data_IF_724344724327
#
_entry.id   IF_724344724327
#
_cell.length_a   1.000
_cell.length_b   1.000
_cell.length_c   1.000
_cell.angle_alpha   90.00
_cell.angle_beta   90.00
_cell.angle_gamma   90.00
#
_symmetry.space_group_name_H-M   'P 1'
#
loop_
_entity.id
_entity.type
_entity.pdbx_description
1 polymer ?
#
# COMPACT_ATOMS: atom_id res chain seq x y z
N UNK A 1 20.68 25.26 19.02
CA UNK A 1 19.66 26.27 19.56
C UNK A 1 17.90 25.42 19.10
N UNK A 2 17.11 25.44 20.08
CA UNK A 2 15.67 24.85 19.50
C UNK A 2 15.15 26.07 19.31
N UNK A 3 14.50 26.04 18.08
CA UNK A 3 13.41 27.14 17.86
C UNK A 3 11.95 26.33 17.29
N UNK A 4 11.01 27.23 17.75
CA UNK A 4 9.93 26.60 17.36
C UNK A 4 9.08 27.98 16.09
N UNK A 5 9.03 27.35 14.78
CA UNK A 5 8.56 27.68 13.92
C UNK A 5 6.99 28.29 14.19
N UNK A 6 6.83 29.88 14.31
CA UNK A 6 5.72 30.33 15.10
C UNK A 6 4.70 30.23 13.76
N UNK A 7 4.85 29.94 12.23
CA UNK A 7 3.44 29.63 11.12
C UNK A 7 3.08 28.14 11.30
N UNK A 8 4.26 27.21 11.32
CA UNK A 8 3.88 25.73 11.06
C UNK A 8 3.82 24.93 12.56
N UNK A 9 4.13 25.31 13.54
CA UNK A 9 4.64 24.91 14.62
C UNK A 9 5.48 23.61 14.96
N UNK A 10 6.22 23.60 13.91
CA UNK A 10 7.41 22.99 13.74
C UNK A 10 8.94 23.02 14.93
N UNK A 11 9.37 22.35 15.41
CA UNK A 11 10.37 22.72 16.23
C UNK A 11 11.58 21.88 15.61
N UNK A 12 12.16 22.57 15.53
CA UNK A 12 13.66 23.02 14.96
C UNK A 12 14.71 23.06 15.48
N UNK A 13 16.01 22.02 15.87
CA UNK A 13 16.89 22.39 16.10
C UNK A 13 18.27 22.26 15.43
N UNK A 14 19.07 23.39 15.78
CA UNK A 14 19.65 24.38 14.42
C UNK A 14 19.64 24.80 13.35
N UNK A 15 18.05 24.51 13.00
CA UNK A 15 17.41 24.98 11.48
C UNK A 15 16.70 23.45 11.42
N UNK A 16 17.15 22.73 11.53
CA UNK A 16 16.57 21.10 11.22
C UNK A 16 15.09 20.90 12.00
N UNK A 17 14.25 20.00 11.32
CA UNK A 17 13.10 19.86 11.75
C UNK A 17 13.06 18.42 12.67
N UNK A 18 12.55 18.78 13.77
CA UNK A 18 12.85 17.87 15.07
C UNK A 18 11.75 16.98 15.25
N UNK A 19 10.84 17.94 14.71
CA UNK A 19 9.35 16.92 14.94
C UNK A 19 8.76 16.86 13.36
N UNK A 20 9.24 15.88 12.96
CA UNK A 20 8.93 15.56 11.34
C UNK A 20 7.51 14.73 11.43
N UNK A 21 6.81 15.53 10.63
CA UNK A 21 5.13 15.08 10.23
C UNK A 21 5.00 14.00 9.97
N UNK A 22 5.28 13.01 11.07
CA UNK A 22 4.99 11.55 11.14
C UNK A 22 3.52 10.87 10.61
N UNK A 23 3.55 10.55 9.34
CA UNK A 23 2.04 10.44 8.95
C UNK A 23 2.41 8.72 9.31
N UNK A 24 1.08 7.75 9.97
CA UNK A 24 0.97 6.38 9.69
C UNK A 24 -0.52 6.26 9.03
N UNK A 25 -0.91 5.64 7.91
CA UNK A 25 -2.11 5.65 7.85
C UNK A 25 -2.14 4.19 7.12
N UNK A 26 -3.38 3.46 6.74
CA UNK A 26 -4.02 1.91 7.03
C UNK A 26 -5.02 1.67 5.76
N UNK A 27 -4.93 1.53 4.76
CA UNK A 27 -6.17 0.85 4.41
C UNK A 27 -6.18 -0.57 3.77
N UNK A 28 -7.30 -1.53 3.82
CA UNK A 28 -7.91 -2.50 3.79
C UNK A 28 -8.78 -2.67 2.36
N UNK A 29 -8.68 -3.82 2.11
CA UNK A 29 -9.21 -4.46 0.78
C UNK A 29 -10.64 -5.06 1.47
N UNK A 30 -12.21 -4.38 0.85
CA UNK A 30 -13.86 -4.37 1.40
C UNK A 30 -14.14 -5.82 1.04
N UNK A 31 -13.84 -6.65 -0.06
CA UNK A 31 -14.28 -7.63 -0.46
C UNK A 31 -13.53 -8.51 -1.22
N UNK A 32 -13.81 -9.84 -1.16
CA UNK A 32 -12.61 -10.89 -2.03
C UNK A 32 -12.89 -10.62 -3.26
N UNK A 33 -11.83 -10.69 -4.45
CA UNK A 33 -11.94 -10.13 -6.08
C UNK A 33 -10.91 -11.11 -6.40
N UNK A 34 -11.76 -12.23 -7.30
CA UNK A 34 -11.27 -13.17 -8.41
C UNK A 34 -10.61 -12.41 -9.34
N UNK A 35 -9.09 -12.71 -9.51
CA UNK A 35 -8.01 -12.77 -10.62
C UNK A 35 -7.53 -14.02 -11.45
N UNK A 36 -8.24 -13.27 -12.54
CA UNK A 36 -7.95 -14.02 -13.68
C UNK A 36 -6.36 -14.66 -13.81
N UNK A 37 -6.60 -15.91 -14.39
CA UNK A 37 -4.77 -16.38 -15.00
C UNK A 37 -4.68 -15.68 -16.26
N UNK A 38 -3.14 -15.43 -15.63
CA UNK A 38 -2.43 -14.01 -16.42
C UNK A 38 -2.43 -12.80 -16.85
N UNK A 39 -3.01 -12.43 -15.26
CA UNK A 39 -3.92 -10.83 -15.37
C UNK A 39 -3.08 -10.57 -14.70
N UNK A 40 -2.93 -8.86 -14.58
CA UNK A 40 -2.83 -7.83 -13.49
C UNK A 40 -3.92 -7.35 -12.77
N UNK A 41 -4.21 -7.51 -12.15
CA UNK A 41 -5.53 -6.93 -11.60
C UNK A 41 -4.88 -5.82 -10.59
N UNK A 42 -5.46 -4.56 -10.58
CA UNK A 42 -5.65 -3.87 -9.49
C UNK A 42 -6.43 -3.56 -8.52
N UNK A 43 -5.89 -3.65 -7.56
CA UNK A 43 -6.60 -3.53 -6.22
C UNK A 43 -7.68 -1.79 -5.94
N UNK A 44 -8.88 -2.09 -6.48
CA UNK A 44 -9.76 -1.07 -6.35
C UNK A 44 -10.69 -0.82 -5.05
N UNK A 45 -11.08 -1.52 -4.36
CA UNK A 45 -11.65 -1.78 -3.47
C UNK A 45 -11.16 -1.43 -1.77
N UNK A 46 -10.83 -0.43 -1.78
CA UNK A 46 -10.06 0.27 -0.51
C UNK A 46 -11.39 0.97 0.36
N UNK A 47 -10.81 0.42 1.44
CA UNK A 47 -11.43 1.67 2.48
C UNK A 47 -10.08 1.89 3.56
N UNK A 48 -9.98 2.89 4.27
CA UNK A 48 -9.58 3.17 5.63
C UNK A 48 -10.00 2.34 6.11
N UNK A 49 -9.28 1.55 7.19
CA UNK A 49 -9.34 1.31 8.43
C UNK A 49 -9.74 1.57 10.01
N UNK A 50 -10.78 1.74 9.65
CA UNK A 50 -11.78 2.71 10.45
C UNK A 50 -12.51 1.47 12.07
N UNK A 51 -12.05 0.69 12.60
CA UNK A 51 -12.65 -0.27 13.38
C UNK A 51 -11.66 0.17 14.47
N UNK A 52 -12.23 0.01 15.95
CA UNK A 52 -11.99 1.00 17.08
C UNK A 52 -10.66 0.58 17.78
N UNK A 53 -9.85 -0.55 17.24
CA UNK A 53 -8.58 -0.69 17.24
C UNK A 53 -7.96 -0.18 16.74
N UNK A 54 -7.77 0.79 14.90
CA UNK A 54 -7.33 1.17 14.14
C UNK A 54 -7.10 2.78 14.41
N UNK A 55 -6.19 3.57 14.03
CA UNK A 55 -5.64 4.51 13.41
C UNK A 55 -4.78 4.92 12.90
N UNK A 56 -5.50 6.28 12.62
CA UNK A 56 -4.40 7.26 11.77
C UNK A 56 -3.87 8.27 12.26
N UNK A 57 -2.23 8.41 11.72
CA UNK A 57 -1.65 9.74 12.22
C UNK A 57 -1.59 10.94 11.33
N UNK A 58 -1.74 12.09 11.92
CA UNK A 58 -1.70 13.03 10.86
C UNK A 58 -2.22 12.94 9.38
N UNK A 59 -3.52 13.20 9.45
CA UNK A 59 -4.25 13.36 8.21
C UNK A 59 -4.33 11.86 6.75
N UNK A 60 -3.42 11.29 6.92
CA UNK A 60 -3.23 10.14 5.60
C UNK A 60 -3.13 10.08 4.39
N UNK A 61 -3.60 9.27 3.68
CA UNK A 61 -3.21 8.92 2.26
C UNK A 61 -4.73 9.85 1.58
N UNK A 62 -5.35 10.19 0.51
CA UNK A 62 -6.44 10.28 -0.42
C UNK A 62 -6.23 8.90 -1.47
N UNK A 63 -7.31 8.39 -1.79
CA UNK A 63 -7.66 7.14 -2.34
C UNK A 63 -8.68 7.16 -3.37
N UNK A 64 -8.51 7.28 -4.65
CA UNK A 64 -9.64 7.20 -5.41
C UNK A 64 -9.40 5.92 -6.95
N UNK A 65 -10.33 5.22 -6.80
CA UNK A 65 -10.11 3.70 -7.73
C UNK A 65 -9.13 3.40 -7.62
N UNK A 66 -8.75 3.03 -6.62
CA UNK A 66 -7.34 2.28 -6.63
C UNK A 66 -5.58 2.94 -6.04
N UNK A 67 -5.59 4.01 -6.75
CA UNK A 67 -4.87 4.82 -6.94
C UNK A 67 -4.53 6.23 -5.49
N UNK A 68 -3.84 6.09 -4.98
CA UNK A 68 -3.31 6.81 -3.06
C UNK A 68 -2.68 8.04 -3.80
N UNK A 69 -2.74 9.02 -3.12
CA UNK A 69 -2.17 10.13 -3.53
C UNK A 69 -1.63 10.89 -1.96
N UNK A 70 -0.48 11.29 -2.13
CA UNK A 70 0.28 11.51 -0.50
C UNK A 70 0.05 12.85 -0.10
N UNK A 71 -0.35 12.99 1.35
CA UNK A 71 -1.01 14.11 1.74
C UNK A 71 0.30 15.43 1.37
N UNK A 72 1.81 15.39 1.52
CA UNK A 72 2.60 15.90 1.30
C UNK A 72 4.24 15.37 0.79
N UNK A 73 5.26 15.82 -0.01
CA UNK A 73 6.13 15.85 -0.23
C UNK A 73 7.16 14.87 1.30
N UNK A 74 7.95 13.71 1.32
CA UNK A 74 8.55 13.42 1.67
C UNK A 74 8.95 11.37 1.73
N UNK A 75 9.94 11.25 2.11
CA UNK A 75 10.32 9.60 2.18
C UNK A 75 9.25 9.09 2.94
N UNK A 76 8.57 7.88 1.92
CA UNK A 76 7.77 7.46 2.87
C UNK A 76 8.09 5.75 2.69
N UNK A 77 7.79 4.99 3.57
CA UNK A 77 7.97 3.53 3.23
C UNK A 77 6.35 3.09 3.21
N UNK A 78 6.22 2.27 1.69
CA UNK A 78 5.37 1.85 1.35
C UNK A 78 5.00 0.07 1.53
N UNK A 79 4.15 -0.19 2.02
CA UNK A 79 3.92 -1.39 2.03
C UNK A 79 2.93 -2.31 1.84
N UNK A 80 2.56 -3.27 1.05
CA UNK A 80 1.52 -3.68 0.87
C UNK A 80 1.61 -5.50 0.79
N UNK A 81 0.48 -5.82 1.54
CA UNK A 81 0.24 -7.55 2.12
C UNK A 81 -1.14 -8.20 1.51
N UNK A 82 -0.71 -8.68 0.09
CA UNK A 82 -2.51 -9.20 0.09
C UNK A 82 -2.26 -10.54 0.26
N UNK A 83 -3.65 -11.06 0.77
CA UNK A 83 -3.70 -12.02 1.44
C UNK A 83 -5.02 -12.91 0.35
N UNK A 84 -4.41 -14.57 0.00
CA UNK A 84 -5.00 -14.93 -1.03
C UNK A 84 -5.65 -16.15 -0.97
N UNK A 85 -6.30 -16.43 -1.77
CA UNK A 85 -6.73 -17.83 -1.63
C UNK A 85 -7.01 -18.71 -2.90
N UNK A 86 -6.66 -19.66 -3.17
CA UNK A 86 -6.35 -20.50 -3.98
C UNK A 86 -7.34 -21.84 -4.48
N UNK A 87 -7.46 -21.96 -5.24
CA UNK A 87 -8.43 -23.50 -5.12
C UNK A 87 -8.64 -24.18 -6.34
N UNK A 88 -7.11 -23.76 -7.18
CA UNK A 88 -6.29 -24.42 -8.08
C UNK A 88 -5.30 -24.30 -7.68
N UNK A 89 -4.33 -25.32 -8.05
CA UNK A 89 -3.51 -25.71 -7.95
C UNK A 89 -1.80 -25.03 -9.24
N UNK A 90 -0.84 -25.05 -8.14
CA UNK A 90 0.55 -24.47 -8.82
C UNK A 90 0.56 -22.70 -9.30
N UNK A 91 -0.26 -22.11 -8.82
CA UNK A 91 -0.37 -20.44 -8.94
C UNK A 91 1.03 -20.33 -8.36
N UNK A 92 1.82 -19.18 -9.21
CA UNK A 92 2.28 -18.20 -9.08
C UNK A 92 1.83 -16.74 -9.09
N UNK A 93 1.33 -16.46 -7.42
CA UNK A 93 1.03 -15.67 -6.90
C UNK A 93 1.83 -14.50 -7.00
N UNK A 94 1.21 -13.24 -7.12
CA UNK A 94 2.66 -11.63 -7.17
C UNK A 94 1.68 -10.84 -6.41
N UNK A 95 2.14 -9.91 -5.74
CA UNK A 95 2.08 -8.26 -5.41
C UNK A 95 2.58 -7.32 -5.94
N UNK A 96 2.53 -6.63 -6.19
CA UNK A 96 3.09 -5.41 -6.80
C UNK A 96 2.99 -3.62 -5.92
N UNK A 97 3.80 -3.20 -6.01
CA UNK A 97 3.45 -1.97 -5.85
C UNK A 97 3.81 -1.45 -6.80
N UNK A 98 3.25 -0.48 -7.75
CA UNK A 98 3.33 0.51 -8.82
C UNK A 98 3.10 2.04 -8.28
N UNK A 99 3.91 2.73 -8.95
CA UNK A 99 4.18 3.80 -8.58
C UNK A 99 4.45 5.11 -10.10
N UNK A 100 3.40 5.73 -9.92
CA UNK A 100 3.81 7.32 -11.21
C UNK A 100 4.55 8.27 -10.51
N UNK A 101 5.32 9.24 -11.36
CA UNK A 101 5.85 10.62 -10.92
C UNK A 101 5.56 11.50 -11.74
N UNK A 102 4.91 11.19 -12.66
CA UNK A 102 4.08 12.17 -13.71
C UNK A 102 2.89 12.20 -13.99
N UNK A 103 2.06 11.68 -13.06
CA UNK A 103 0.29 11.20 -12.88
C UNK A 103 -0.49 10.52 -14.43
N UNK A 104 0.27 9.73 -14.92
CA UNK A 104 -0.16 9.21 -16.09
C UNK A 104 0.74 7.21 -16.00
N UNK A 105 2.06 7.54 -16.48
CA UNK A 105 3.10 6.51 -16.66
C UNK A 105 3.20 5.53 -15.17
N UNK A 106 2.30 4.73 -14.69
CA UNK A 106 3.01 3.33 -13.87
C UNK A 106 3.72 2.41 -14.00
N UNK A 107 4.44 2.27 -13.02
CA UNK A 107 6.09 1.37 -13.51
C UNK A 107 5.92 0.51 -11.94
N UNK A 108 6.32 -1.02 -11.74
CA UNK A 108 6.75 -1.61 -10.89
C UNK A 108 7.75 -1.30 -9.93
N UNK A 109 7.70 -0.61 -8.81
CA UNK A 109 9.08 -0.16 -7.95
C UNK A 109 9.36 -1.42 -7.24
N UNK A 110 8.58 -2.12 -6.77
CA UNK A 110 8.63 -3.33 -6.29
C UNK A 110 7.65 -4.26 -5.61
N UNK A 111 7.90 -5.78 -6.34
CA UNK A 111 7.25 -6.79 -6.44
C UNK A 111 7.86 -8.00 -5.56
N UNK A 112 6.69 -9.04 -5.21
CA UNK A 112 7.36 -10.09 -4.38
C UNK A 112 6.20 -11.25 -4.96
N UNK A 113 7.17 -12.30 -5.06
CA UNK A 113 5.96 -14.02 -5.58
C UNK A 113 5.72 -14.84 -4.73
N UNK A 114 4.79 -15.74 -4.73
CA UNK A 114 4.76 -17.03 -3.84
C UNK A 114 4.27 -17.77 -4.65
N UNK A 115 4.63 -19.22 -4.97
CA UNK A 115 4.23 -20.35 -5.02
C UNK A 115 3.01 -21.09 -4.18
N UNK A 116 2.00 -21.08 -4.69
CA UNK A 116 1.08 -21.97 -4.00
C UNK A 116 0.49 -23.69 -4.67
N UNK A 117 1.61 -24.27 -3.59
CA UNK A 117 1.29 -25.67 -4.21
C UNK A 117 0.00 -26.36 -3.97
N UNK A 118 -0.55 -27.32 -4.90
CA UNK A 118 -1.41 -27.81 -4.55
C UNK A 118 -1.96 -29.00 -3.53
N UNK A 119 -2.34 -29.05 -2.62
CA UNK A 119 -1.96 -29.46 -1.10
C UNK A 119 -3.57 -29.84 -0.73
N UNK A 120 -4.64 -29.18 -1.39
CA UNK A 120 -5.70 -29.24 -0.61
C UNK A 120 -6.82 -28.99 -1.08
N UNK A 121 -8.26 -28.58 -0.92
CA UNK A 121 -9.44 -27.65 -1.87
C UNK A 121 -9.22 -26.32 -1.73
N UNK A 122 -8.38 -25.97 0.02
CA UNK A 122 -8.05 -24.35 -0.37
C UNK A 122 -6.74 -24.23 0.37
N UNK A 123 -5.93 -23.32 -1.30
CA UNK A 123 -4.85 -23.11 -0.47
C UNK A 123 -4.40 -21.43 -0.13
N UNK A 124 -4.27 -21.35 0.67
CA UNK A 124 -3.75 -19.94 1.67
C UNK A 124 -2.49 -19.44 1.19
N UNK A 125 -2.18 -17.74 1.09
CA UNK A 125 -1.00 -17.68 1.25
C UNK A 125 -1.34 -15.64 1.51
N UNK A 126 0.45 -15.18 1.25
CA UNK A 126 0.59 -13.88 1.61
C UNK A 126 1.82 -13.47 1.11
N UNK A 127 1.85 -12.32 0.37
CA UNK A 127 3.04 -11.84 0.19
C UNK A 127 3.57 -10.72 0.88
N UNK A 128 4.77 -10.03 1.27
CA UNK A 128 5.02 -9.02 1.96
C UNK A 128 5.93 -8.08 0.13
N UNK A 129 5.30 -6.99 -0.13
CA UNK A 129 6.18 -6.02 -0.30
C UNK A 129 6.62 -5.01 -0.01
N UNK A 130 7.48 -4.47 -0.13
CA UNK A 130 7.70 -2.92 0.58
C UNK A 130 8.66 -2.07 -0.58
N UNK A 131 8.50 -0.76 -0.41
CA UNK A 131 9.28 0.04 -1.05
C UNK A 131 9.64 1.49 0.06
N UNK A 132 11.00 2.04 -0.39
CA UNK A 132 10.73 2.96 0.02
C UNK A 132 10.92 4.02 -1.26
N UNK A 133 10.20 5.11 -0.81
CA UNK A 133 9.64 6.41 -1.72
C UNK A 133 10.10 7.76 -1.75
N UNK A 134 10.48 8.44 -2.49
CA UNK A 134 10.51 9.83 -2.37
C UNK A 134 9.54 10.81 -3.36
N UNK A 135 8.80 11.21 -2.16
CA UNK A 135 7.50 12.31 -3.30
C UNK A 135 7.85 13.40 -2.94
N UNK A 136 8.17 13.98 -4.08
CA UNK A 136 8.99 15.49 -4.85
C UNK A 136 7.84 16.34 -5.32
N UNK A 137 6.54 16.06 -5.80
CA UNK A 137 5.65 16.65 -5.78
C UNK A 137 4.06 15.70 -5.84
N UNK A 138 3.04 15.88 -4.98
CA UNK A 138 1.97 15.09 -4.41
C UNK A 138 1.27 15.43 -5.46
N UNK A 139 1.05 16.39 -6.36
CA UNK A 139 -0.06 16.18 -7.78
C UNK A 139 0.40 14.92 -8.79
N UNK A 140 1.76 14.74 -9.06
CA UNK A 140 2.28 13.48 -9.87
C UNK A 140 2.89 12.16 -9.34
N UNK A 141 2.89 12.31 -8.12
CA UNK A 141 3.64 11.06 -7.29
C UNK A 141 2.54 10.48 -6.89
N UNK A 142 2.01 9.10 -7.32
CA UNK A 142 1.05 8.71 -6.93
C UNK A 142 1.43 7.07 -6.85
N UNK A 143 1.00 6.07 -5.94
CA UNK A 143 0.49 4.94 -5.85
C UNK A 143 -0.45 3.56 -5.97
N UNK A 144 -0.67 2.63 -6.66
CA UNK A 144 -1.33 1.83 -6.79
C UNK A 144 -0.57 0.47 -6.32
N UNK A 145 -1.64 -0.72 -6.23
CA UNK A 145 -1.24 -2.04 -5.85
C UNK A 145 -1.71 -2.63 -6.89
N UNK A 146 -1.26 -3.90 -7.62
CA UNK A 146 -1.76 -4.73 -8.29
C UNK A 146 -1.55 -6.46 -7.79
N UNK A 147 -2.13 -7.09 -8.15
CA UNK A 147 -1.98 -8.59 -7.93
C UNK A 147 -2.30 -9.71 -9.22
N UNK A 148 -1.25 -10.22 -9.47
CA UNK A 148 -0.87 -11.22 -10.81
C UNK A 148 -1.20 -12.15 -10.47
N UNK A 149 -1.75 -13.19 -10.96
CA UNK A 149 -1.45 -15.03 -11.09
C UNK A 149 -1.01 -15.29 -12.46
N UNK A 150 -0.16 -15.47 -12.12
CA UNK A 150 0.92 -17.17 -13.29
C UNK A 150 0.03 -17.91 -13.85
N UNK A 151 -0.32 -18.88 -12.89
CA UNK A 151 -0.86 -19.92 -13.06
C UNK A 151 -2.51 -20.08 -12.90
N UNK A 152 -3.81 -20.70 -13.26
CA UNK A 152 -4.61 -20.87 -12.20
C UNK A 152 -5.48 -18.97 -12.37
N UNK A 153 -6.85 -19.51 -11.74
CA UNK A 153 -7.28 -18.47 -10.94
C UNK A 153 -7.09 -18.30 -9.54
N UNK A 154 -7.18 -17.11 -8.52
CA UNK A 154 -7.27 -16.74 -7.73
C UNK A 154 -8.40 -16.10 -6.98
N UNK A 155 -8.57 -16.19 -5.50
CA UNK A 155 -9.07 -14.71 -4.78
C UNK A 155 -8.08 -13.75 -4.20
N UNK A 156 -7.87 -12.36 -4.19
CA UNK A 156 -7.16 -11.93 -3.04
C UNK A 156 -8.97 -11.37 -2.12
N UNK A 157 -8.24 -11.86 -1.00
CA UNK A 157 -9.52 -11.64 0.20
C UNK A 157 -9.39 -9.94 0.45
N UNK A 158 -10.42 -9.90 0.94
CA UNK A 158 -11.03 -8.69 1.84
C UNK A 158 -12.14 -8.47 2.58
N UNK A 159 -11.98 -7.78 3.29
CA UNK A 159 -13.15 -7.70 4.86
C UNK A 159 -13.22 -6.52 4.92
N UNK A 160 -14.41 -6.22 5.57
CA UNK A 160 -14.54 -4.55 6.12
C UNK A 160 -13.88 -4.47 7.40
N UNK A 161 -14.32 -5.63 7.95
CA UNK A 161 -13.73 -5.67 9.62
C UNK A 161 -12.55 -6.03 9.83
N UNK A 162 -11.53 -6.80 9.10
CA UNK A 162 -10.46 -7.54 9.45
C UNK A 162 -9.57 -7.24 8.16
N UNK A 163 -8.26 -6.67 8.83
CA UNK A 163 -7.15 -6.42 7.73
C UNK A 163 -6.69 -7.92 6.90
N UNK A 164 -6.94 -8.05 5.74
CA UNK A 164 -6.84 -9.50 5.05
C UNK A 164 -5.89 -9.20 4.20
N UNK A 165 -6.57 -8.15 3.01
CA UNK A 165 -5.46 -7.41 1.95
C UNK A 165 -5.20 -6.00 2.59
N UNK A 166 -4.24 -5.61 2.94
CA UNK A 166 -4.32 -4.18 3.06
C UNK A 166 -2.72 -3.45 2.30
N UNK A 167 -2.89 -2.38 2.54
CA UNK A 167 -1.33 -1.58 2.50
C UNK A 167 -1.14 -0.23 3.54
N UNK A 168 0.13 -0.47 3.86
CA UNK A 168 -0.17 0.34 5.35
C UNK A 168 1.17 1.80 4.22
N UNK A 169 0.83 3.18 5.04
CA UNK A 169 1.85 4.16 4.87
C UNK A 169 2.11 4.63 5.35
N UNK A 170 3.93 4.53 5.59
CA UNK A 170 4.28 5.77 6.75
C UNK A 170 5.50 7.03 6.21
N UNK A 171 4.96 8.08 6.46
CA UNK A 171 6.45 9.20 5.72
C UNK A 171 7.56 8.90 7.26
N UNK A 172 8.43 8.67 6.54
CA UNK A 172 9.69 8.25 7.30
C UNK A 172 10.43 9.74 7.60
N UNK A 173 10.52 11.11 6.81
CA UNK A 173 10.76 11.80 6.86
C UNK A 173 10.52 13.10 6.04
N UNK A 174 11.24 14.33 5.90
CA UNK A 174 11.59 15.45 4.62
C UNK A 174 12.38 14.65 3.81
N UNK A 175 12.36 15.47 2.21
CA UNK A 175 13.25 15.10 1.46
C UNK A 175 14.20 15.94 1.22
#
# INVERSE_FOLDING_TARGET
>A
MITIDGGTGVILHNGVEVASDKMVDQWGATTNTGVSQSTSTDVTNWERVDGTAFGTLNGGMTESSGVFTFPSTGIYKVEFVPYFNDTESNNAIRGMIKMTTDNSSYSSIAQNQQGVPDVDTYNYGSVYVCALVDITNTSQCKVKFTVYSGYGNFDYNGDSTTNETYATFTRVGGT
#
